data_IF_983794457925
#
_entry.id   IF_983794457925
#
_cell.length_a   1.000
_cell.length_b   1.000
_cell.length_c   1.000
_cell.angle_alpha   90.00
_cell.angle_beta   90.00
_cell.angle_gamma   90.00
#
_symmetry.space_group_name_H-M   'P 1'
#
loop_
_entity.id
_entity.type
_entity.pdbx_description
1 polymer ?
#
# COMPACT_ATOMS: atom_id res chain seq x y z
N UNK A 1 -1.30 11.63 8.06
CA UNK A 1 -1.45 11.31 9.07
C UNK A 1 -0.54 10.18 9.79
N UNK A 2 -0.39 10.39 11.17
CA UNK A 2 0.73 9.48 11.73
C UNK A 2 0.67 7.57 11.61
N UNK A 3 -0.65 7.54 11.31
CA UNK A 3 -0.89 6.15 10.83
C UNK A 3 -0.29 5.19 10.00
N UNK A 4 0.13 6.70 8.71
CA UNK A 4 1.03 6.20 7.52
C UNK A 4 2.59 5.72 8.07
N UNK A 5 2.71 6.53 9.31
CA UNK A 5 4.47 6.67 9.42
C UNK A 5 4.57 5.31 10.29
N UNK A 6 3.65 4.57 10.94
CA UNK A 6 4.19 3.43 11.70
C UNK A 6 4.00 2.03 10.64
N UNK A 7 3.36 2.40 9.72
CA UNK A 7 3.10 1.09 8.27
C UNK A 7 4.51 0.58 7.52
N UNK A 8 4.47 -0.36 7.75
CA UNK A 8 5.85 -1.02 6.65
C UNK A 8 5.72 -0.02 5.57
N UNK A 9 6.97 -0.13 4.75
CA UNK A 9 6.95 0.26 3.39
C UNK A 9 6.86 -0.60 2.44
N UNK A 10 6.30 -0.78 1.35
CA UNK A 10 6.17 -1.66 0.43
C UNK A 10 7.55 -1.99 0.16
N UNK A 11 7.88 -3.46 -0.32
CA UNK A 11 9.31 -3.69 -0.11
C UNK A 11 10.18 -3.84 0.61
N UNK A 12 9.46 -3.53 1.90
CA UNK A 12 10.26 -3.90 3.42
C UNK A 12 10.44 -4.79 3.38
N UNK A 13 11.39 -5.25 3.79
CA UNK A 13 11.69 -6.76 4.52
C UNK A 13 10.95 -7.67 5.63
N UNK A 14 10.35 -8.14 6.01
CA UNK A 14 9.32 -8.49 7.10
C UNK A 14 9.23 -10.26 7.13
N UNK A 15 9.57 -10.41 8.95
CA UNK A 15 9.53 -11.85 8.98
C UNK A 15 8.12 -11.82 9.47
N UNK A 16 7.40 -13.08 9.44
CA UNK A 16 5.83 -13.35 9.60
C UNK A 16 6.23 -15.09 10.29
N UNK A 17 5.10 -15.78 10.84
CA UNK A 17 4.69 -16.69 10.97
C UNK A 17 4.71 -18.06 10.70
N UNK A 18 4.73 -17.06 9.28
CA UNK A 18 4.97 -18.69 7.45
C UNK A 18 6.07 -18.56 6.99
N UNK A 19 7.33 -17.06 8.11
CA UNK A 19 8.34 -17.60 7.17
C UNK A 19 8.77 -16.01 6.87
N UNK A 20 9.87 -15.59 5.93
CA UNK A 20 10.29 -14.55 5.62
C UNK A 20 9.79 -13.83 4.25
N UNK A 21 9.37 -12.71 4.05
CA UNK A 21 8.81 -12.37 3.01
C UNK A 21 9.38 -10.75 2.67
N UNK A 22 8.25 -10.07 1.50
CA UNK A 22 8.48 -8.63 1.61
C UNK A 22 7.41 -8.42 1.34
N UNK A 23 6.72 -6.79 2.15
CA UNK A 23 5.48 -6.09 1.87
C UNK A 23 5.19 -5.87 0.32
N UNK A 24 4.29 -6.46 0.32
CA UNK A 24 3.30 -6.02 -1.15
C UNK A 24 2.55 -4.98 -1.44
N UNK A 25 1.44 -5.08 0.19
CA UNK A 25 0.60 -4.03 0.36
C UNK A 25 0.25 -3.63 1.62
N UNK A 26 -0.50 -2.45 1.97
CA UNK A 26 -1.14 -2.25 3.35
C UNK A 26 -2.38 -1.72 3.16
N UNK A 27 -3.45 -2.57 4.04
CA UNK A 27 -4.44 -1.83 3.91
C UNK A 27 -4.42 -1.16 5.28
N UNK A 28 -4.44 0.25 4.96
CA UNK A 28 -4.29 1.27 6.73
C UNK A 28 -5.42 0.77 7.31
N UNK A 29 -6.51 0.88 6.95
CA UNK A 29 -7.94 1.14 7.68
C UNK A 29 -8.40 -0.10 8.20
N UNK A 30 -7.50 -1.81 7.90
CA UNK A 30 -7.68 -2.87 8.23
C UNK A 30 -6.92 -3.41 9.48
N UNK A 31 -5.48 -2.58 9.12
CA UNK A 31 -4.37 -2.43 9.92
C UNK A 31 -3.58 -4.02 9.24
N UNK A 32 -4.37 -4.77 7.88
CA UNK A 32 -3.47 -5.57 7.52
C UNK A 32 -2.50 -5.47 6.56
N UNK A 33 -1.26 -6.07 5.99
CA UNK A 33 -0.34 -6.25 5.25
C UNK A 33 -0.09 -7.46 4.24
N UNK A 34 -0.10 -7.22 3.30
CA UNK A 34 -0.20 -8.32 2.04
C UNK A 34 1.27 -8.38 2.29
N UNK A 35 1.74 -9.80 2.19
CA UNK A 35 2.89 -10.16 2.16
C UNK A 35 3.21 -10.90 1.21
N UNK A 36 4.45 -10.92 0.35
CA UNK A 36 5.14 -12.10 -0.64
C UNK A 36 5.97 -12.82 0.07
N UNK A 37 5.89 -13.86 0.14
CA UNK A 37 6.90 -15.10 0.81
C UNK A 37 7.49 -15.18 -0.76
N UNK A 38 8.93 -15.95 0.13
CA UNK A 38 9.98 -16.28 -0.71
C UNK A 38 9.52 -17.31 -1.76
N UNK A 39 8.55 -18.14 -1.50
CA UNK A 39 7.69 -18.73 -2.30
C UNK A 39 6.68 -18.49 -3.41
N UNK A 40 6.84 -17.07 -3.35
CA UNK A 40 5.85 -16.32 -4.10
C UNK A 40 4.45 -16.75 -3.90
N UNK A 41 4.20 -17.05 -3.16
CA UNK A 41 2.72 -17.13 -2.07
C UNK A 41 2.37 -15.36 -1.56
N UNK A 42 1.35 -15.01 -1.45
CA UNK A 42 0.76 -14.34 -1.09
C UNK A 42 0.23 -14.26 0.07
N UNK A 43 0.37 -13.98 1.31
CA UNK A 43 -1.14 -13.62 2.56
C UNK A 43 -1.04 -12.52 3.52
N UNK A 44 -2.18 -12.76 4.01
CA UNK A 44 -2.67 -11.45 4.81
C UNK A 44 -2.31 -11.79 5.76
N UNK A 45 -1.46 -10.88 6.77
CA UNK A 45 -1.33 -10.99 8.03
C UNK A 45 -1.61 -9.71 8.85
N UNK A 46 -2.06 -9.15 10.49
CA UNK A 46 -1.47 -8.50 10.98
C UNK A 46 -0.75 -7.50 11.17
N UNK A 47 -0.79 -5.91 10.95
CA UNK A 47 0.48 -5.40 11.19
C UNK A 47 1.71 -6.09 12.68
N UNK A 48 0.31 -6.16 13.45
CA UNK A 48 1.15 -6.53 14.91
C UNK A 48 1.94 -8.17 14.63
N UNK A 49 1.84 -9.14 13.70
CA UNK A 49 2.17 -9.93 13.67
C UNK A 49 3.40 -9.73 12.72
N UNK A 50 4.24 -8.87 12.35
CA UNK A 50 5.02 -8.20 11.57
C UNK A 50 6.31 -8.23 12.00
N UNK A 51 7.46 -8.64 12.28
CA UNK A 51 8.88 -7.98 12.56
C UNK A 51 9.83 -7.58 11.15
N UNK A 52 10.39 -6.26 11.55
CA UNK A 52 10.52 -5.47 10.22
C UNK A 52 12.36 -5.86 10.36
N UNK A 53 12.81 -6.50 9.34
CA UNK A 53 13.69 -6.75 9.00
C UNK A 53 15.14 -5.59 8.59
N UNK A 54 15.84 -5.07 9.21
CA UNK A 54 16.38 -3.49 8.81
C UNK A 54 17.37 -4.34 7.70
N UNK A 55 17.51 -3.34 6.60
CA UNK A 55 18.50 -3.63 5.45
C UNK A 55 19.76 -3.55 6.09
N UNK A 56 20.93 -4.22 6.12
CA UNK A 56 21.50 -4.44 6.39
C UNK A 56 22.80 -2.73 6.36
N UNK A 57 23.38 -2.48 7.24
CA UNK A 57 23.81 -0.97 7.33
C UNK A 57 24.42 -0.61 6.06
N UNK A 58 23.94 -0.45 4.82
CA UNK A 58 25.27 -0.24 3.76
C UNK A 58 25.15 1.59 4.07
N UNK A 59 26.57 1.97 4.04
CA UNK A 59 26.42 3.62 4.07
C UNK A 59 26.41 3.96 2.52
N UNK A 60 25.02 4.17 2.01
CA UNK A 60 24.58 5.15 0.97
C UNK A 60 23.96 5.89 0.87
N UNK A 61 24.04 7.37 1.29
CA UNK A 61 23.08 8.49 1.09
C UNK A 61 21.68 8.49 0.31
N UNK A 62 21.11 9.36 1.57
CA UNK A 62 19.52 10.04 1.30
C UNK A 62 19.67 10.29 -0.74
N UNK A 63 18.06 8.89 -0.81
CA UNK A 63 17.67 9.39 -2.40
C UNK A 63 15.94 9.06 -2.03
N UNK A 64 15.80 10.48 -2.31
CA UNK A 64 14.00 11.24 -2.56
C UNK A 64 13.03 9.55 -3.21
N UNK A 65 11.92 9.15 -1.91
CA UNK A 65 11.08 8.29 -2.10
C UNK A 65 9.98 9.37 -3.37
N UNK A 66 10.37 9.86 -4.38
CA UNK A 66 9.82 9.93 -5.51
C UNK A 66 8.31 8.68 -5.75
N UNK A 67 7.44 9.12 -5.05
CA UNK A 67 5.59 8.10 -5.64
C UNK A 67 5.44 8.45 -6.58
N UNK A 68 6.05 7.98 -8.29
CA UNK A 68 5.45 7.86 -9.66
C UNK A 68 4.60 7.25 -8.95
N UNK A 69 3.06 7.75 -8.74
CA UNK A 69 1.99 6.89 -8.76
C UNK A 69 1.08 7.53 -10.40
N UNK A 70 1.44 6.13 -11.17
CA UNK A 70 0.44 6.29 -12.27
C UNK A 70 -0.66 6.77 -12.29
N UNK A 71 -0.89 7.45 -13.50
CA UNK A 71 -2.64 7.83 -13.34
C UNK A 71 -3.35 6.91 -13.48
N UNK A 72 -4.48 7.72 -12.79
CA UNK A 72 -5.71 6.81 -13.33
C UNK A 72 -6.66 8.18 -13.58
N UNK A 73 -7.00 7.23 -14.80
CA UNK A 73 -7.52 8.00 -15.96
C UNK A 73 -8.83 7.99 -14.89
N UNK A 74 -9.70 9.90 -15.07
CA UNK A 74 -11.01 10.21 -14.30
C UNK A 74 -12.29 9.12 -15.16
N UNK A 75 -12.75 8.84 -13.88
CA UNK A 75 -14.41 8.37 -14.21
C UNK A 75 -15.00 9.73 -13.51
N UNK A 76 -15.68 10.49 -14.53
CA UNK A 76 -16.92 10.57 -14.16
C UNK A 76 -18.92 9.76 -14.36
N UNK A 77 -18.92 8.94 -13.50
CA UNK A 77 -19.79 8.87 -13.51
C UNK A 77 -21.33 9.96 -13.32
N UNK A 78 -21.81 9.59 -15.08
CA UNK A 78 -22.56 10.67 -15.10
C UNK A 78 -24.37 10.08 -14.67
N UNK A 79 -24.65 9.92 -13.41
CA UNK A 79 -26.22 9.14 -13.56
C UNK A 79 -26.88 10.19 -12.53
N UNK A 80 -28.52 11.36 -13.99
CA UNK A 80 -28.61 11.85 -13.23
C UNK A 80 -29.58 13.06 -12.66
N UNK A 81 -29.76 14.47 -13.02
CA UNK A 81 -30.77 14.58 -12.15
C UNK A 81 -31.04 15.95 -13.75
N UNK A 82 -32.71 15.51 -14.21
CA UNK A 82 -33.73 16.48 -14.07
C UNK A 82 -33.69 18.36 -14.51
N UNK A 83 -33.89 18.55 -15.52
CA UNK A 83 -34.22 20.15 -15.47
C UNK A 83 -35.29 20.34 -16.78
N UNK A 84 -36.68 20.32 -16.71
CA UNK A 84 -37.44 20.78 -17.50
C UNK A 84 -37.29 22.00 -17.29
N UNK A 85 -37.25 22.68 -18.81
CA UNK A 85 -38.18 23.92 -19.06
C UNK A 85 -37.72 24.65 -20.42
N UNK A 86 -38.66 24.51 -21.42
CA UNK A 86 -39.73 25.53 -22.71
C UNK A 86 -39.40 26.57 -23.49
N UNK A 87 -39.71 26.86 -24.39
CA UNK A 87 -39.95 27.80 -25.69
C UNK A 87 -39.30 27.36 -26.78
N UNK A 88 -40.13 27.27 -27.83
CA UNK A 88 -40.69 28.20 -28.88
C UNK A 88 -42.44 28.10 -29.21
#
# INVERSE_FOLDING_TARGET
TELKKALPKKNTKVKTTFGEGKVADVQILTQLVMVELEDARRITVPLEELEIIPPPATTKKEENDTSEGKEQADEPTNNAEDKNNNTV
#
